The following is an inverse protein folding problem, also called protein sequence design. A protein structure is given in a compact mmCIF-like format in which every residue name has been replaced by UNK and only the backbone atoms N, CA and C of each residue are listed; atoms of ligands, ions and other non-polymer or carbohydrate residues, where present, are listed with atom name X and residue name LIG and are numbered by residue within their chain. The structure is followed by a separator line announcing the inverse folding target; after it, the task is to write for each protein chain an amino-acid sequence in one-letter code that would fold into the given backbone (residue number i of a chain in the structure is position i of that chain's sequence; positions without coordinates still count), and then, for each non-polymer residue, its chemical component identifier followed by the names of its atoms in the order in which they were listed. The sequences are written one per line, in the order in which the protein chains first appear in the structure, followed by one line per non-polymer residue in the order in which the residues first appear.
data_IF_006916900168
#
_entry.id   IF_006916900168
#
_cell.length_a   1.000
_cell.length_b   1.000
_cell.length_c   1.000
_cell.angle_alpha   90.00
_cell.angle_beta   90.00
_cell.angle_gamma   90.00
#
_symmetry.space_group_name_H-M   'P 1'
#
loop_
_entity.id
_entity.type
_entity.pdbx_description
1 polymer ?
#
# COMPACT_ATOMS: atom_id res chain seq x y z
N UNK A 1 15.49 -8.23 2.14
CA UNK A 1 16.82 -7.15 1.94
C UNK A 1 16.38 -5.55 1.26
N UNK A 2 15.34 -5.76 0.41
CA UNK A 2 15.16 -4.41 -0.29
C UNK A 2 14.30 -3.31 0.32
N UNK A 3 13.39 -3.91 1.51
CA UNK A 3 12.74 -2.85 2.49
C UNK A 3 13.71 -2.57 3.89
N UNK A 4 14.83 -2.57 4.15
CA UNK A 4 16.12 -2.74 4.74
C UNK A 4 16.56 -1.54 4.37
N UNK A 5 17.38 -1.33 3.11
CA UNK A 5 18.26 -0.41 1.93
C UNK A 5 16.92 1.36 3.07
N UNK A 6 15.62 0.90 2.05
CA UNK A 6 14.79 1.71 1.98
C UNK A 6 14.37 2.55 3.29
N UNK A 7 13.98 1.92 4.45
CA UNK A 7 13.74 2.14 6.01
C UNK A 7 14.77 2.69 6.04
N UNK A 8 16.44 2.19 6.45
CA UNK A 8 17.49 3.09 7.00
C UNK A 8 17.31 4.41 5.81
N UNK A 9 17.40 4.58 5.36
CA UNK A 9 17.44 5.87 4.13
C UNK A 9 16.28 6.76 4.46
N UNK A 10 14.93 6.32 4.91
CA UNK A 10 13.90 7.30 5.23
C UNK A 10 14.09 7.45 6.57
N UNK A 11 14.21 6.80 7.37
CA UNK A 11 14.25 7.19 8.63
C UNK A 11 14.92 7.89 9.18
N UNK A 12 15.52 9.11 8.90
CA UNK A 12 16.15 10.27 9.32
C UNK A 12 14.72 11.52 9.23
N UNK A 13 14.15 11.03 9.06
CA UNK A 13 12.77 12.04 8.39
C UNK A 13 11.03 11.75 8.17
N UNK A 14 11.17 10.47 8.27
CA UNK A 14 10.10 9.54 8.51
C UNK A 14 9.49 8.40 9.43
N UNK A 15 8.64 8.50 10.14
CA UNK A 15 8.42 6.70 11.02
C UNK A 15 7.76 6.17 9.70
N UNK A 16 8.85 5.47 10.41
CA UNK A 16 8.71 3.84 9.02
C UNK A 16 8.20 2.45 9.87
N UNK A 17 6.90 2.81 9.06
CA UNK A 17 5.97 1.41 9.30
C UNK A 17 6.27 -0.02 8.24
N UNK A 18 7.14 -0.57 8.72
CA UNK A 18 7.12 -1.88 7.78
C UNK A 18 6.23 -2.78 7.22
N UNK A 19 5.95 -3.58 6.11
CA UNK A 19 4.93 -4.97 6.19
C UNK A 19 5.37 -5.54 5.39
N UNK A 20 5.60 -7.05 5.37
CA UNK A 20 5.89 -8.19 4.79
C UNK A 20 5.20 -8.97 4.07
N UNK A 21 3.69 -8.63 4.26
CA UNK A 21 2.57 -9.27 3.64
C UNK A 21 1.37 -8.24 3.54
N UNK A 22 0.62 -7.97 2.48
CA UNK A 22 -0.32 -7.29 2.00
C UNK A 22 -1.51 -7.11 3.35
N UNK A 23 -1.28 -8.43 3.81
CA UNK A 23 -2.54 -8.96 5.48
C UNK A 23 -1.76 -7.75 6.23
N UNK A 24 -0.80 -8.01 6.44
CA UNK A 24 -0.08 -7.31 7.34
C UNK A 24 -0.07 -5.04 7.05
N UNK A 25 -0.26 -5.08 5.85
CA UNK A 25 -0.53 -3.53 5.47
C UNK A 25 -1.87 -2.92 5.94
N UNK A 26 -2.81 -4.58 5.64
CA UNK A 26 -3.65 -3.63 6.10
C UNK A 26 -4.42 -3.34 7.43
N UNK A 27 -3.69 -4.41 8.39
CA UNK A 27 -4.17 -4.01 10.14
C UNK A 27 -3.03 -3.06 10.18
N UNK A 28 -1.40 -2.75 10.01
CA UNK A 28 -0.93 -1.77 10.58
C UNK A 28 -0.92 0.00 9.73
N UNK A 29 -2.00 -0.16 8.47
CA UNK A 29 -2.76 0.91 7.95
C UNK A 29 -3.73 1.13 9.08
N UNK A 30 -4.77 0.59 9.58
CA UNK A 30 -6.00 0.49 10.47
C UNK A 30 -5.66 1.41 11.59
N UNK A 31 -4.22 0.31 12.10
CA UNK A 31 -3.56 0.64 13.57
C UNK A 31 -3.12 2.14 13.69
N UNK A 32 -2.13 2.56 12.51
CA UNK A 32 -1.04 3.66 13.32
C UNK A 32 -1.68 4.69 12.09
N UNK A 33 -2.67 4.56 10.87
CA UNK A 33 -3.24 5.36 10.29
C UNK A 33 -2.15 6.40 9.89
N UNK A 34 -1.24 5.59 8.79
CA UNK A 34 0.04 6.93 8.03
C UNK A 34 -0.59 7.49 7.25
N UNK A 35 0.22 8.58 6.80
CA UNK A 35 0.07 9.65 6.19
C UNK A 35 0.43 9.37 4.55
N UNK A 36 1.59 8.55 4.47
CA UNK A 36 2.25 7.96 3.13
C UNK A 36 2.26 6.40 3.26
N UNK A 37 1.69 5.65 2.25
CA UNK A 37 2.43 4.26 2.23
C UNK A 37 2.57 3.86 0.90
N UNK A 38 3.74 3.22 0.77
CA UNK A 38 4.71 2.68 -0.46
C UNK A 38 4.60 1.23 -0.30
N UNK A 39 4.06 0.94 -1.25
CA UNK A 39 3.55 -0.44 -1.63
C UNK A 39 3.94 -1.06 -2.98
N UNK A 40 4.68 -2.36 -2.90
CA UNK A 40 4.71 -3.16 -4.19
C UNK A 40 3.84 -3.32 -4.65
N UNK A 41 4.17 -3.78 -6.15
CA UNK A 41 2.91 -4.18 -6.90
C UNK A 41 3.08 -5.76 -7.17
N UNK A 42 4.26 -6.61 -6.67
CA UNK A 42 4.41 -7.98 -6.67
C UNK A 42 4.41 -8.37 -4.63
N UNK A 43 3.45 -8.62 -4.35
CA UNK A 43 3.51 -8.95 -3.04
C UNK A 43 3.04 -10.64 -3.16
N UNK A 44 3.67 -11.19 -1.91
CA UNK A 44 2.95 -12.46 -1.25
C UNK A 44 1.72 -12.44 -1.09
N UNK A 45 0.97 -13.78 -1.93
CA UNK A 45 -0.69 -14.01 -1.44
C UNK A 45 -1.42 -13.00 -2.10
N UNK A 46 -1.40 -11.53 -2.06
CA UNK A 46 -2.43 -10.75 -2.55
C UNK A 46 -1.37 -9.20 -3.41
N UNK A 47 -1.80 -9.10 -4.51
CA UNK A 47 -1.13 -8.01 -5.24
C UNK A 47 -1.50 -6.65 -4.32
N UNK A 48 -0.16 -5.63 -4.14
CA UNK A 48 -0.59 -4.67 -4.34
C UNK A 48 -1.14 -3.38 -4.94
N UNK A 49 -1.45 -4.10 -6.14
CA UNK A 49 -2.59 -3.29 -6.59
C UNK A 49 -4.36 -3.91 -5.85
N UNK A 50 -4.51 -4.96 -5.11
CA UNK A 50 -5.66 -5.17 -4.93
C UNK A 50 -6.06 -4.71 -3.16
N UNK A 51 -4.62 -4.55 -2.64
CA UNK A 51 -4.76 -4.35 -1.43
C UNK A 51 -4.84 -2.08 -1.68
N UNK A 52 -4.37 -1.72 -2.56
CA UNK A 52 -4.41 -0.44 -2.79
C UNK A 52 -5.68 -0.17 -3.04
N UNK A 53 -6.30 -1.19 -3.88
CA UNK A 53 -8.10 -0.72 -3.66
C UNK A 53 -8.82 -1.50 -2.52
N UNK A 54 -8.33 -2.18 -1.88
CA UNK A 54 -8.99 -2.28 -0.48
C UNK A 54 -8.95 -0.58 0.53
N UNK A 55 -8.07 -0.56 0.33
CA UNK A 55 -7.57 0.61 0.87
C UNK A 55 -8.60 2.08 0.65
N UNK A 56 -8.68 2.09 -0.96
CA UNK A 56 -9.04 2.89 -1.35
C UNK A 56 -10.72 2.98 -1.23
N UNK A 57 -11.26 1.69 -1.15
CA UNK A 57 -12.43 1.52 -0.33
C UNK A 57 -13.10 1.86 0.65
N UNK A 58 -11.84 1.88 1.51
CA UNK A 58 -12.08 1.92 2.98
C UNK A 58 -12.22 4.14 3.31
N UNK A 59 -13.13 4.51 2.92
CA UNK A 59 -13.40 5.81 2.96
C UNK A 59 -12.58 6.71 4.04
N UNK A 60 -12.28 5.89 5.07
CA UNK A 60 -11.05 6.28 6.08
C UNK A 60 -9.93 6.64 6.05
N UNK A 61 -9.54 6.08 5.31
CA UNK A 61 -7.85 6.12 5.03
C UNK A 61 -7.57 6.79 3.79
N UNK A 62 -7.27 7.80 4.45
CA UNK A 62 -5.93 8.77 3.88
C UNK A 62 -6.02 9.48 2.51
N UNK A 63 -6.17 10.08 2.03
CA UNK A 63 -5.76 11.16 0.62
C UNK A 63 -4.69 10.44 -0.39
N UNK A 64 -5.19 9.35 -1.09
CA UNK A 64 -3.66 8.70 -1.81
C UNK A 64 -3.75 9.87 -3.08
N UNK A 65 -2.61 10.71 -3.44
CA UNK A 65 -2.51 10.71 -4.52
C UNK A 65 -1.46 10.07 -4.94
N UNK A 66 -1.66 9.32 -6.47
CA UNK A 66 -0.77 8.62 -7.58
C UNK A 66 -0.19 10.25 -8.36
N UNK A 67 1.55 9.63 -7.92
CA UNK A 67 2.43 10.79 -8.38
C UNK A 67 2.20 11.41 -9.62
N UNK A 68 1.42 10.66 -10.69
CA UNK A 68 0.64 10.83 -12.35
C UNK A 68 -0.68 11.27 -12.39
N UNK A 69 -1.08 11.37 -11.24
CA UNK A 69 -2.45 12.20 -11.34
C UNK A 69 -3.91 10.97 -11.94
N UNK A 70 -3.05 9.90 -12.16
CA UNK A 70 -4.04 9.16 -13.48
C UNK A 70 -4.72 8.07 -12.18
N UNK A 71 -6.10 8.71 -11.63
CA UNK A 71 -7.50 8.21 -11.49
C UNK A 71 -7.16 6.38 -11.89
N UNK A 72 -6.35 5.96 -11.09
CA UNK A 72 -6.95 4.11 -11.82
C UNK A 72 -8.28 4.34 -11.92
N UNK A 73 -8.53 3.51 -13.14
CA UNK A 73 -9.56 2.76 -13.46
C UNK A 73 -10.01 1.85 -12.63
N UNK A 74 -10.99 1.75 -12.16
CA UNK A 74 -11.20 0.07 -11.78
C UNK A 74 -11.37 -1.27 -12.62
N UNK A 75 -9.99 -1.51 -12.28
CA UNK A 75 -9.66 -2.46 -13.61
C UNK A 75 -10.31 -3.70 -12.91
N UNK A 76 -11.60 -3.74 -13.68
CA UNK A 76 -12.50 -5.15 -14.01
C UNK A 76 -11.43 -6.23 -14.52
N UNK A 77 -10.97 -7.00 -13.77
CA UNK A 77 -10.57 -8.53 -14.03
C UNK A 77 -11.35 -9.14 -12.83
N UNK A 78 -12.56 -9.63 -14.03
CA UNK A 78 -12.82 -10.62 -15.25
C UNK A 78 -12.42 -12.02 -14.31
N UNK A 79 -13.46 -12.18 -14.11
CA UNK A 79 -13.76 -13.74 -13.54
C UNK A 79 -12.98 -14.58 -14.98
N UNK A 80 -12.27 -15.46 -14.31
CA UNK A 80 -12.01 -16.84 -14.58
C UNK A 80 -10.92 -17.67 -14.25
N UNK A 81 -10.98 -19.20 -14.87
CA UNK A 81 -12.19 -20.01 -14.34
C UNK A 81 -11.28 -21.00 -13.67
#
# INVERSE_FOLDING_TARGET
MMIAILTDYLSSDYDIISATSGESVLEKVKDESPDLILLDVILPKISGIEVCEILKSDEKNTKYTDHNGYHCPSQKTGSKP
#
